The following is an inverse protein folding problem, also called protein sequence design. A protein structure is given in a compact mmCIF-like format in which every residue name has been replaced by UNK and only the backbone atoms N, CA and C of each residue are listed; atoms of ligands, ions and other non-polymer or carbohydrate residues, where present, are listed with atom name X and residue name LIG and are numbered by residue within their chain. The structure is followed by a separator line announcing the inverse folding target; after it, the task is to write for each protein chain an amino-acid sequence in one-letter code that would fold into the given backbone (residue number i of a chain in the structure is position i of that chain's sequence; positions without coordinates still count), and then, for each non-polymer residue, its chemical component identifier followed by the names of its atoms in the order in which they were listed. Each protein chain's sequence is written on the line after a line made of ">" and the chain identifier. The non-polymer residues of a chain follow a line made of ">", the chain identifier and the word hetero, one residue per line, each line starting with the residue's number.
data_IF_434437613709
#
_entry.id   IF_434437613709
#
_cell.length_a   1.000
_cell.length_b   1.000
_cell.length_c   1.000
_cell.angle_alpha   90.00
_cell.angle_beta   90.00
_cell.angle_gamma   90.00
#
_symmetry.space_group_name_H-M   'P 1'
#
loop_
_entity.id
_entity.type
_entity.pdbx_description
1 polymer ?
#
# COMPACT_ATOMS: atom_id res chain seq x y z
N UNK A 1 24.76 -1.22 30.65
CA UNK A 1 25.26 -1.63 29.66
C UNK A 1 24.39 -1.77 28.54
N UNK A 2 23.17 -2.87 28.68
CA UNK A 2 21.68 -2.95 27.59
C UNK A 2 21.63 -1.24 27.46
N UNK A 3 20.92 -0.58 28.59
CA UNK A 3 20.11 0.62 28.44
C UNK A 3 20.86 1.63 27.65
N UNK A 4 22.24 2.17 27.88
CA UNK A 4 23.26 2.62 27.30
C UNK A 4 22.94 2.41 25.65
N UNK A 5 23.08 1.12 25.51
CA UNK A 5 23.11 0.96 23.74
C UNK A 5 21.89 1.13 23.23
N UNK A 6 20.46 1.07 23.97
CA UNK A 6 19.18 0.94 23.61
C UNK A 6 19.10 2.49 23.35
N UNK A 7 19.79 3.07 24.36
CA UNK A 7 19.44 5.03 24.18
C UNK A 7 20.15 5.42 22.84
N UNK A 8 21.61 4.77 22.86
CA UNK A 8 22.58 5.14 21.31
C UNK A 8 22.04 4.75 20.58
N UNK A 9 21.01 4.06 20.49
CA UNK A 9 20.08 3.79 19.27
C UNK A 9 19.43 4.37 18.87
N UNK A 10 18.13 4.95 19.61
CA UNK A 10 16.93 5.58 19.93
C UNK A 10 17.58 6.78 19.70
N UNK A 11 18.77 7.08 20.15
CA UNK A 11 19.06 8.74 19.74
C UNK A 11 19.82 9.02 18.14
N UNK A 12 20.60 8.14 17.76
CA UNK A 12 20.81 7.81 16.20
C UNK A 12 19.77 8.10 15.34
N UNK A 13 18.46 7.62 16.15
CA UNK A 13 17.76 6.75 15.13
C UNK A 13 16.68 8.08 14.69
N UNK A 14 16.50 9.13 16.47
CA UNK A 14 15.96 10.50 16.28
C UNK A 14 16.56 11.13 15.50
N UNK A 15 17.99 11.32 15.76
CA UNK A 15 19.12 12.13 14.96
C UNK A 15 18.70 12.22 13.23
N UNK A 16 18.01 10.93 12.87
CA UNK A 16 17.86 10.62 11.08
C UNK A 16 16.78 11.74 10.91
N UNK A 17 15.73 12.07 11.46
CA UNK A 17 14.59 13.00 12.25
C UNK A 17 15.06 14.60 11.74
N UNK A 18 16.10 14.86 12.24
CA UNK A 18 16.07 15.96 12.13
C UNK A 18 16.98 16.00 10.98
N UNK A 19 17.43 15.69 10.12
CA UNK A 19 18.01 16.20 9.11
C UNK A 19 17.01 16.35 7.55
N UNK A 20 15.89 15.86 8.05
CA UNK A 20 14.62 16.37 7.37
C UNK A 20 13.78 17.49 7.64
N UNK A 21 13.85 18.11 6.08
CA UNK A 21 12.77 19.33 6.75
C UNK A 21 11.68 19.11 6.88
N UNK A 22 11.18 20.11 7.92
CA UNK A 22 9.41 19.93 8.95
C UNK A 22 8.62 19.58 7.94
N UNK A 23 8.48 20.00 6.36
CA UNK A 23 7.55 20.45 5.35
C UNK A 23 7.41 19.02 4.70
N UNK A 24 8.48 17.85 4.69
CA UNK A 24 8.71 17.09 4.18
C UNK A 24 8.46 15.56 5.05
N UNK A 25 8.88 15.98 6.35
CA UNK A 25 8.67 15.19 7.02
C UNK A 25 7.07 13.93 7.28
N UNK A 26 6.43 14.64 7.12
CA UNK A 26 4.96 13.65 7.24
C UNK A 26 5.10 12.88 5.79
N UNK A 27 5.20 13.48 4.52
CA UNK A 27 5.26 12.75 3.30
C UNK A 27 6.09 11.49 3.63
N UNK A 28 7.02 12.26 3.98
CA UNK A 28 8.10 11.19 3.91
C UNK A 28 8.11 9.41 5.12
N UNK A 29 7.13 9.94 6.42
CA UNK A 29 6.91 9.39 7.17
C UNK A 29 5.94 8.57 6.48
N UNK A 30 4.67 9.19 5.83
CA UNK A 30 3.73 8.45 5.38
C UNK A 30 3.97 7.13 4.25
N UNK A 31 5.25 7.75 3.42
CA UNK A 31 5.37 6.75 2.23
C UNK A 31 6.38 5.32 2.50
N UNK A 32 7.66 5.65 3.63
CA UNK A 32 8.17 4.75 4.32
C UNK A 32 7.31 3.98 5.08
N UNK A 33 6.10 4.56 5.93
CA UNK A 33 5.68 3.58 7.00
C UNK A 33 4.61 2.41 5.77
N UNK A 34 3.63 3.40 4.91
CA UNK A 34 3.56 2.42 3.79
C UNK A 34 4.15 1.58 3.02
N UNK A 35 5.65 1.66 2.35
CA UNK A 35 5.95 0.28 1.72
C UNK A 35 6.17 -0.64 3.17
N UNK A 36 6.85 -0.11 4.62
CA UNK A 36 7.14 -1.12 5.63
C UNK A 36 5.82 -1.94 5.90
N UNK A 37 4.37 -1.38 5.52
CA UNK A 37 3.63 -2.11 6.21
C UNK A 37 2.78 -3.12 5.57
N UNK A 38 3.14 -2.55 4.05
CA UNK A 38 3.60 -3.49 2.59
C UNK A 38 4.23 -4.78 2.58
N UNK A 39 5.10 -4.36 2.56
CA UNK A 39 6.21 -5.44 2.92
C UNK A 39 5.90 -6.70 3.85
N UNK A 40 5.63 -6.11 5.14
CA UNK A 40 4.98 -6.82 6.20
C UNK A 40 3.65 -7.33 5.72
N UNK A 41 2.88 -7.20 4.55
CA UNK A 41 1.13 -7.60 4.62
C UNK A 41 1.89 -8.43 3.26
N UNK A 42 2.78 -8.22 2.14
CA UNK A 42 3.39 -9.07 1.52
C UNK A 42 3.47 -10.81 1.42
N UNK A 43 4.07 -10.38 3.07
CA UNK A 43 4.55 -11.94 3.46
C UNK A 43 3.70 -12.76 4.04
N UNK A 44 2.65 -11.72 4.74
CA UNK A 44 1.60 -12.82 5.19
C UNK A 44 0.30 -13.09 4.39
N UNK A 45 0.41 -12.81 3.25
CA UNK A 45 -0.54 -13.04 1.83
C UNK A 45 0.01 -14.13 1.10
N UNK A 46 1.57 -13.78 1.03
CA UNK A 46 1.93 -15.15 0.38
C UNK A 46 1.63 -16.69 1.29
N UNK A 47 0.86 -16.89 2.40
CA UNK A 47 0.50 -17.84 2.75
C UNK A 47 -0.75 -18.45 2.27
N UNK A 48 -1.79 -17.50 1.31
CA UNK A 48 -3.28 -17.67 0.64
C UNK A 48 -3.10 -17.65 -0.21
N UNK A 49 -4.11 -19.07 -0.84
CA UNK A 49 -4.22 -19.24 -2.47
C UNK A 49 -3.93 -17.52 -3.27
N UNK A 50 -3.33 -17.97 -4.34
CA UNK A 50 -3.42 -16.72 -4.85
C UNK A 50 -3.93 -15.28 -5.23
N UNK A 51 -5.28 -15.88 -5.39
CA UNK A 51 -6.36 -15.11 -6.29
C UNK A 51 -6.77 -13.97 -5.00
N UNK A 52 -7.00 -14.88 -3.71
CA UNK A 52 -7.58 -14.02 -2.59
C UNK A 52 -5.77 -13.24 -1.87
N UNK A 53 -4.88 -13.86 -1.86
CA UNK A 53 -4.05 -13.45 -1.90
C UNK A 53 -3.79 -11.64 -1.94
N UNK A 54 -3.74 -12.00 -3.87
CA UNK A 54 -3.94 -10.60 -4.85
C UNK A 54 -4.82 -9.64 -4.29
N UNK A 55 -6.50 -10.28 -3.62
CA UNK A 55 -7.57 -9.00 -3.52
C UNK A 55 -7.27 -8.66 -2.58
N UNK A 56 -6.63 -9.32 -1.13
CA UNK A 56 -6.78 -9.14 -0.05
C UNK A 56 -5.29 -7.70 -0.12
N UNK A 57 -4.17 -7.82 -0.82
CA UNK A 57 -3.10 -7.38 -0.90
C UNK A 57 -3.95 -5.92 -1.29
N UNK A 58 -4.78 -5.96 -2.35
CA UNK A 58 -5.08 -4.93 -3.17
C UNK A 58 -6.07 -3.86 -2.05
N UNK A 59 -6.77 -4.40 -1.15
CA UNK A 59 -7.42 -3.57 -0.13
C UNK A 59 -6.68 -2.94 0.81
N UNK A 60 -5.94 -3.78 1.52
CA UNK A 60 -4.78 -2.86 2.26
C UNK A 60 -3.57 -2.03 1.54
N UNK A 61 -3.62 -1.68 0.54
CA UNK A 61 -2.75 -1.25 -0.67
C UNK A 61 -3.82 0.14 -0.78
N UNK A 62 -4.97 0.04 -1.39
CA UNK A 62 -5.47 0.77 -1.21
C UNK A 62 -6.15 1.62 -0.24
N UNK A 63 -6.27 1.00 1.06
CA UNK A 63 -6.68 1.74 2.31
C UNK A 63 -5.41 2.74 2.97
N UNK A 64 -4.05 1.97 2.61
CA UNK A 64 -2.97 3.11 2.72
C UNK A 64 -2.45 3.82 1.78
N UNK A 65 -2.27 3.25 0.42
CA UNK A 65 -1.43 4.19 -0.53
C UNK A 65 -2.54 5.39 -1.32
N UNK A 66 -3.92 5.33 -0.78
CA UNK A 66 -4.71 6.72 -1.40
C UNK A 66 -4.64 7.70 -0.94
N UNK A 67 -3.83 8.50 -1.73
CA UNK A 67 -3.60 9.78 -1.10
C UNK A 67 -4.71 10.61 -1.03
N UNK A 68 -5.03 11.38 0.27
CA UNK A 68 -6.09 12.71 0.29
C UNK A 68 -5.16 13.59 1.24
N UNK A 69 -5.54 14.91 1.01
CA UNK A 69 -5.76 16.09 1.70
C UNK A 69 -6.54 15.85 3.40
N UNK A 70 -6.14 15.95 4.49
CA UNK A 70 -6.62 15.85 5.54
C UNK A 70 -7.27 17.26 6.07
N UNK A 71 -8.17 17.62 6.19
CA UNK A 71 -9.11 18.97 6.53
C UNK A 71 -8.32 19.79 7.75
N UNK A 72 -7.86 20.60 7.55
CA UNK A 72 -7.43 21.74 8.77
C UNK A 72 -6.41 23.03 8.42
N UNK A 73 -6.07 24.08 9.20
CA UNK A 73 -5.12 24.31 8.99
C UNK A 73 -3.42 23.86 8.70
N UNK A 74 -3.61 22.85 9.40
CA UNK A 74 -1.86 21.87 8.62
C UNK A 74 -2.16 20.61 7.83
N UNK A 75 -2.88 21.16 7.12
CA UNK A 75 -3.75 19.91 5.89
C UNK A 75 -2.69 19.93 5.36
N UNK A 76 -1.29 18.27 5.71
CA UNK A 76 -0.85 17.55 5.24
C UNK A 76 -1.52 16.70 4.14
N UNK A 77 -0.48 15.68 3.54
CA UNK A 77 -0.85 14.81 2.78
C UNK A 77 -0.86 13.54 3.58
N UNK A 78 -1.93 12.63 3.58
CA UNK A 78 -2.42 11.79 4.75
C UNK A 78 -3.60 10.42 3.93
N UNK A 79 -3.03 9.07 4.24
CA UNK A 79 -3.79 8.03 3.48
C UNK A 79 -5.79 8.53 3.92
N UNK A 80 -6.35 8.35 2.47
CA UNK A 80 -7.85 8.90 2.71
C UNK A 80 -8.37 7.99 3.87
N UNK A 81 -8.37 6.54 4.46
CA UNK A 81 -8.52 6.22 5.67
C UNK A 81 -8.45 7.30 6.91
N UNK A 82 -7.66 8.30 6.59
CA UNK A 82 -7.93 9.44 8.03
C UNK A 82 -9.13 10.38 7.96
N UNK A 83 -9.04 10.62 6.52
CA UNK A 83 -10.60 11.35 6.43
C UNK A 83 -11.57 10.83 6.06
N UNK A 84 -11.68 9.76 5.79
CA UNK A 84 -12.96 8.63 6.31
C UNK A 84 -13.41 8.82 7.82
N UNK A 85 -12.41 8.27 8.36
CA UNK A 85 -12.29 8.04 9.95
C UNK A 85 -12.72 9.45 10.66
N UNK A 86 -12.35 10.36 9.70
CA UNK A 86 -13.09 11.87 10.38
C UNK A 86 -14.23 12.30 9.89
N UNK A 87 -14.56 11.90 8.46
CA UNK A 87 -15.77 12.32 8.05
C UNK A 87 -17.06 11.28 9.00
N UNK A 88 -16.75 10.39 9.26
CA UNK A 88 -17.36 9.28 10.00
C UNK A 88 -17.61 9.98 11.56
N UNK A 89 -16.55 10.37 12.41
CA UNK A 89 -16.59 11.10 13.54
C UNK A 89 -17.16 12.23 13.60
N UNK A 90 -17.25 13.04 12.31
CA UNK A 90 -17.77 14.71 12.40
C UNK A 90 -19.52 14.17 11.79
N UNK A 91 -19.36 13.08 11.42
CA UNK A 91 -20.29 12.97 10.63
C UNK A 91 -21.26 13.85 9.38
N UNK A 92 -19.98 14.56 8.78
CA UNK A 92 -19.97 14.55 7.47
C UNK A 92 -19.72 14.19 6.14
N UNK A 93 -21.16 13.92 5.79
CA UNK A 93 -21.58 12.78 4.72
C UNK A 93 -20.61 13.60 3.02
N UNK A 94 -20.29 14.61 3.09
CA UNK A 94 -19.38 14.70 2.02
C UNK A 94 -17.81 14.23 2.29
N UNK A 95 -17.47 13.97 3.21
CA UNK A 95 -16.37 13.62 3.64
C UNK A 95 -16.29 12.45 3.44
N UNK A 96 -17.36 11.44 3.79
CA UNK A 96 -17.14 10.25 3.90
C UNK A 96 -17.76 9.46 2.50
N UNK A 97 -18.16 10.08 1.90
CA UNK A 97 -18.28 9.76 0.49
C UNK A 97 -17.18 9.78 -0.40
N UNK A 98 -16.80 11.22 -0.31
CA UNK A 98 -15.29 11.64 -1.26
C UNK A 98 -14.08 10.64 -0.97
N UNK A 99 -14.11 10.36 0.52
CA UNK A 99 -12.71 9.40 1.07
C UNK A 99 -12.97 7.45 0.17
N UNK A 100 -14.39 7.23 0.52
CA UNK A 100 -14.59 6.02 0.25
C UNK A 100 -15.03 5.72 -0.83
N UNK A 101 -14.90 6.79 -2.11
CA UNK A 101 -15.20 6.82 -3.46
C UNK A 101 -13.63 6.66 -4.12
N UNK A 102 -12.93 7.34 -3.41
CA UNK A 102 -11.22 7.17 -3.64
C UNK A 102 -10.57 5.65 -3.38
N UNK A 103 -10.97 5.03 -2.31
CA UNK A 103 -10.60 3.67 -1.70
C UNK A 103 -11.08 3.05 -3.01
N UNK A 104 -12.30 3.02 -3.24
CA UNK A 104 -13.10 2.52 -3.89
C UNK A 104 -12.80 2.53 -5.55
N UNK A 105 -12.14 3.48 -6.08
CA UNK A 105 -11.51 3.41 -7.61
C UNK A 105 -10.20 3.07 -7.29
N UNK A 106 -9.32 2.84 -6.62
CA UNK A 106 -8.05 2.45 -6.31
C UNK A 106 -8.08 1.05 -6.59
N UNK A 107 -9.10 0.67 -5.78
CA UNK A 107 -9.97 -0.97 -5.49
C UNK A 107 -9.84 -1.41 -7.07
N UNK A 108 -11.19 -0.71 -7.35
CA UNK A 108 -11.29 -0.90 -9.20
C UNK A 108 -10.14 -1.01 -10.27
N UNK A 109 -9.27 0.25 -10.22
CA UNK A 109 -8.04 0.21 -11.18
C UNK A 109 -7.17 -1.30 -10.81
N UNK A 110 -6.68 -1.00 -9.48
CA UNK A 110 -5.53 -1.87 -8.92
C UNK A 110 -6.35 -4.03 -9.80
N UNK A 111 -7.52 -3.76 -9.51
CA UNK A 111 -8.23 -5.07 -9.91
C UNK A 111 -8.42 -5.49 -11.69
N UNK A 112 -8.85 -4.06 -12.16
CA UNK A 112 -8.57 -4.20 -14.03
C UNK A 112 -7.35 -4.55 -14.15
N UNK A 113 -5.86 -3.89 -13.58
CA UNK A 113 -4.72 -3.78 -13.66
C UNK A 113 -4.32 -5.52 -13.45
N UNK A 114 -4.85 -6.07 -12.17
CA UNK A 114 -4.48 -7.56 -11.83
C UNK A 114 -5.15 -8.54 -12.75
N UNK A 115 -6.17 -8.23 -13.38
CA UNK A 115 -7.05 -8.85 -14.30
C UNK A 115 -6.00 -8.96 -16.02
N UNK A 116 -5.77 -8.25 -16.30
CA UNK A 116 -5.15 -8.34 -17.78
C UNK A 116 -3.99 -8.03 -17.27
N UNK A 117 -3.06 -8.26 -16.30
CA UNK A 117 -1.82 -8.64 -16.01
C UNK A 117 -1.78 -10.48 -15.91
N UNK A 118 -2.85 -11.03 -15.02
CA UNK A 118 -3.27 -12.47 -15.39
C UNK A 118 -3.54 -13.04 -16.47
N UNK A 119 -4.24 -12.09 -17.26
CA UNK A 119 -4.87 -12.85 -18.38
C UNK A 119 -3.40 -13.10 -19.24
N UNK A 120 -2.68 -11.71 -19.31
CA UNK A 120 -1.33 -11.76 -20.07
C UNK A 120 -0.32 -12.94 -19.53
N UNK A 121 -0.21 -13.47 -18.32
CA UNK A 121 0.78 -14.12 -17.97
C UNK A 121 0.14 -15.93 -18.56
N UNK A 122 -1.33 -16.03 -18.32
CA UNK A 122 -1.82 -17.15 -18.96
C UNK A 122 -1.76 -17.57 -20.72
N UNK A 123 -1.93 -16.37 -20.92
CA UNK A 123 -1.23 -16.73 -23.09
C UNK A 123 0.05 -17.43 -22.77
N UNK A 124 0.77 -16.23 -22.06
CA UNK A 124 2.63 -16.27 -22.08
C UNK A 124 2.51 -18.16 -21.73
N UNK A 125 2.05 -18.39 -20.89
CA UNK A 125 2.19 -20.07 -19.82
C UNK A 125 1.84 -21.00 -20.73
N UNK A 126 0.88 -20.59 -21.51
CA UNK A 126 0.21 -21.80 -22.49
C UNK A 126 1.27 -21.42 -23.97
N UNK A 127 1.51 -20.64 -24.32
CA UNK A 127 3.01 -20.67 -25.62
C UNK A 127 4.03 -21.46 -24.71
N UNK A 128 4.71 -20.72 -23.98
CA UNK A 128 5.73 -21.50 -23.45
C UNK A 128 5.77 -23.57 -23.71
N UNK A 129 4.07 -23.61 -22.93
CA UNK A 129 3.96 -25.33 -23.09
C UNK A 129 4.17 -25.79 -23.99
N UNK A 130 3.23 -25.17 -25.42
CA UNK A 130 3.12 -25.69 -26.66
C UNK A 130 4.40 -25.82 -27.27
N UNK A 131 5.38 -24.61 -26.83
CA UNK A 131 6.42 -24.56 -27.47
C UNK A 131 7.66 -26.01 -27.24
N UNK A 132 7.91 -26.14 -26.04
CA UNK A 132 8.50 -27.10 -24.89
C UNK A 132 7.88 -28.61 -25.69
N UNK A 133 6.96 -29.10 -26.22
CA UNK A 133 5.95 -29.84 -26.84
C UNK A 133 6.45 -30.53 -27.92
N UNK A 134 6.66 -29.14 -28.62
CA UNK A 134 6.99 -29.18 -30.01
C UNK A 134 8.85 -29.32 -30.40
N UNK A 135 9.53 -29.47 -29.00
CA UNK A 135 10.47 -29.93 -29.00
C UNK A 135 11.18 -31.13 -28.54
N UNK A 136 9.96 -31.96 -27.83
CA UNK A 136 10.19 -33.30 -27.62
C UNK A 136 9.06 -34.23 -28.67
N UNK A 137 10.26 -34.36 -30.02
CA UNK A 137 10.59 -35.49 -30.62
C UNK A 137 11.72 -36.11 -30.70
N UNK A 138 10.94 -37.84 -30.33
CA UNK A 138 12.08 -38.54 -29.79
C UNK A 138 12.05 -39.48 -28.22
#
# INVERSE_FOLDING_TARGET
>A
MVPEQLTVFWNNFLDLFDVLPEDSLAITVYIVGAIIIMWCWTSIMRRLPATLGCILWMVVFALIATPTISEGPNSELAPATFGLLFGVLTKDSVLIWSNLSLILFVIGLGLIISHWANKYRAIRKKATVVEGTEQSPL
#
